data_IF_207244254061
#
_entry.id   IF_207244254061
#
_cell.length_a   1.000
_cell.length_b   1.000
_cell.length_c   1.000
_cell.angle_alpha   90.00
_cell.angle_beta   90.00
_cell.angle_gamma   90.00
#
_symmetry.space_group_name_H-M   'P 1'
#
loop_
_entity.id
_entity.type
_entity.pdbx_description
1 polymer ?
#
# COMPACT_ATOMS: atom_id res chain seq x y z
N UNK A 1 -4.28 5.50 22.73
CA UNK A 1 -3.56 4.58 21.66
C UNK A 1 -4.08 3.77 22.09
N UNK A 2 -4.22 2.71 22.75
CA UNK A 2 -4.91 1.38 22.61
C UNK A 2 -6.18 1.22 22.37
N UNK A 3 -7.11 2.66 22.90
CA UNK A 3 -8.67 2.67 23.16
C UNK A 3 -9.23 2.93 21.71
N UNK A 4 -8.87 4.26 21.09
CA UNK A 4 -8.36 4.25 19.40
C UNK A 4 -8.23 3.41 18.80
N UNK A 5 -7.30 2.47 18.87
CA UNK A 5 -7.11 1.26 18.26
C UNK A 5 -8.23 0.09 18.08
N UNK A 6 -8.22 0.00 19.29
CA UNK A 6 -9.62 -1.34 19.71
C UNK A 6 -10.72 -0.27 19.16
N UNK A 7 -11.04 0.65 18.99
CA UNK A 7 -12.27 1.45 18.43
C UNK A 7 -12.07 1.32 16.56
N UNK A 8 -10.85 1.77 15.91
CA UNK A 8 -10.00 1.12 14.39
C UNK A 8 -10.26 -0.05 14.15
N UNK A 9 -9.88 -1.27 15.10
CA UNK A 9 -10.17 -2.60 14.94
C UNK A 9 -11.55 -3.20 14.77
N UNK A 10 -12.39 -2.53 15.70
CA UNK A 10 -13.55 -3.03 15.97
C UNK A 10 -14.76 -2.48 14.80
N UNK A 11 -14.04 -0.79 14.22
CA UNK A 11 -15.09 -0.28 12.53
C UNK A 11 -14.46 -0.95 11.65
N UNK A 12 -13.36 -1.62 11.22
CA UNK A 12 -12.20 -2.88 10.37
C UNK A 12 -13.23 -3.60 10.18
N UNK A 13 -13.41 -4.60 11.42
CA UNK A 13 -13.85 -5.86 11.31
C UNK A 13 -15.74 -5.77 11.31
N UNK A 14 -16.20 -4.77 11.70
CA UNK A 14 -17.58 -4.11 10.96
C UNK A 14 -17.52 -3.84 9.55
N UNK A 15 -16.93 -3.36 8.75
CA UNK A 15 -16.23 -3.12 7.05
C UNK A 15 -15.84 -4.26 6.64
N UNK A 16 -15.40 -5.10 7.16
CA UNK A 16 -14.81 -6.63 6.68
C UNK A 16 -15.58 -7.28 4.94
N UNK A 17 -17.06 -7.06 5.59
CA UNK A 17 -17.50 -7.98 4.52
C UNK A 17 -17.51 -6.89 3.12
N UNK A 18 -17.38 -5.59 3.56
CA UNK A 18 -18.00 -4.62 2.26
C UNK A 18 -16.13 -4.63 1.83
N UNK A 19 -14.89 -4.26 2.46
CA UNK A 19 -13.84 -4.34 2.12
C UNK A 19 -13.34 -5.21 0.84
N UNK A 20 -14.03 -6.47 1.49
CA UNK A 20 -13.80 -8.20 1.02
C UNK A 20 -14.07 -7.91 -0.14
N UNK A 21 -15.65 -7.72 -0.76
CA UNK A 21 -16.84 -7.36 -1.67
C UNK A 21 -15.81 -5.76 -2.83
N UNK A 22 -15.66 -5.15 -2.31
CA UNK A 22 -14.83 -3.77 -3.00
C UNK A 22 -13.12 -4.83 -3.45
N UNK A 23 -12.42 -5.13 -2.72
CA UNK A 23 -11.10 -6.15 -2.71
C UNK A 23 -11.19 -7.12 -4.14
N UNK A 24 -12.90 -7.86 -4.17
CA UNK A 24 -13.24 -8.83 -5.05
C UNK A 24 -13.16 -8.07 -6.49
N UNK A 25 -14.06 -6.74 -6.42
CA UNK A 25 -14.84 -6.19 -7.55
C UNK A 25 -13.10 -5.56 -8.42
N UNK A 26 -11.98 -5.11 -7.48
CA UNK A 26 -10.82 -4.35 -7.46
C UNK A 26 -10.32 -5.56 -8.74
N UNK A 27 -10.09 -6.49 -8.03
CA UNK A 27 -9.31 -7.40 -8.63
C UNK A 27 -9.71 -8.34 -9.90
N UNK A 28 -11.35 -8.27 -10.27
CA UNK A 28 -11.69 -8.62 -11.70
C UNK A 28 -11.75 -7.49 -12.97
N UNK A 29 -11.09 -6.34 -12.13
CA UNK A 29 -10.94 -5.23 -13.38
C UNK A 29 -9.97 -5.66 -13.80
N UNK A 30 -9.65 -5.26 -15.18
CA UNK A 30 -8.38 -5.21 -16.20
C UNK A 30 -7.03 -4.56 -15.63
N UNK A 31 -5.67 -4.68 -15.88
CA UNK A 31 -4.97 -4.27 -15.66
C UNK A 31 -4.57 -2.51 -15.94
N UNK A 32 -4.99 -2.58 -16.37
CA UNK A 32 -5.72 -1.10 -17.41
C UNK A 32 -6.19 -0.20 -16.31
N UNK A 33 -7.91 -0.91 -16.06
CA UNK A 33 -8.67 -0.20 -14.89
C UNK A 33 -7.94 -0.34 -13.75
N UNK A 34 -7.13 -1.44 -13.09
CA UNK A 34 -6.65 -0.86 -11.55
C UNK A 34 -5.40 -0.02 -11.68
N UNK A 35 -4.28 0.23 -12.59
CA UNK A 35 -3.69 1.47 -12.90
C UNK A 35 -4.21 2.57 -12.75
N UNK A 36 -5.24 2.64 -13.19
CA UNK A 36 -5.65 3.99 -13.27
C UNK A 36 -6.42 4.27 -12.28
N UNK A 37 -6.93 3.24 -11.31
CA UNK A 37 -7.46 3.52 -10.24
C UNK A 37 -6.76 4.25 -9.42
N UNK A 38 -5.35 3.77 -9.26
CA UNK A 38 -4.66 3.33 -8.06
C UNK A 38 -4.05 4.86 -8.06
N UNK A 39 -3.63 5.40 -9.83
CA UNK A 39 -3.09 6.57 -10.27
C UNK A 39 -4.03 7.94 -9.59
N UNK A 40 -5.33 7.85 -9.91
CA UNK A 40 -6.50 8.71 -9.85
C UNK A 40 -6.78 8.67 -7.95
N UNK A 41 -6.49 7.51 -7.12
CA UNK A 41 -6.36 7.65 -6.02
C UNK A 41 -5.23 8.76 -5.17
N UNK A 42 -3.91 7.96 -5.83
CA UNK A 42 -2.67 8.19 -4.95
C UNK A 42 -2.80 9.81 -5.48
N UNK A 43 -2.94 10.34 -6.65
CA UNK A 43 -3.43 12.26 -6.71
C UNK A 43 -4.05 12.82 -6.21
N UNK A 44 -4.94 11.79 -5.30
CA UNK A 44 -5.52 13.10 -4.24
C UNK A 44 -4.69 12.92 -2.20
N UNK A 45 -3.70 11.76 -2.78
CA UNK A 45 -2.84 11.23 -1.42
C UNK A 45 -1.24 11.68 -2.00
N UNK A 46 -0.91 13.44 -1.44
CA UNK A 46 0.30 14.05 -1.65
C UNK A 46 1.67 13.18 -1.12
N UNK A 47 0.79 12.99 -0.03
CA UNK A 47 2.17 12.20 1.45
C UNK A 47 2.48 11.38 0.64
N UNK A 48 1.23 10.27 0.43
CA UNK A 48 1.91 9.28 -0.19
C UNK A 48 2.43 8.81 -1.36
N UNK A 49 2.33 9.88 -2.71
CA UNK A 49 3.07 10.23 -3.91
C UNK A 49 4.84 10.31 -3.14
N UNK A 50 4.83 10.86 -2.50
CA UNK A 50 6.15 10.89 -1.72
C UNK A 50 7.25 9.63 -1.66
N UNK A 51 6.14 8.61 -1.33
CA UNK A 51 7.24 7.26 -0.82
C UNK A 51 7.37 6.35 -2.43
N UNK A 52 6.86 6.46 -3.29
CA UNK A 52 6.71 5.98 -4.66
C UNK A 52 8.29 6.67 -5.11
N UNK A 53 8.60 5.58 -6.05
CA UNK A 53 9.84 5.39 -7.00
C UNK A 53 9.54 6.57 -7.97
N UNK A 54 10.09 7.45 -8.53
CA UNK A 54 10.21 8.19 -9.52
C UNK A 54 10.95 8.32 -10.80
N UNK A 55 10.47 8.40 -12.13
CA UNK A 55 10.94 8.44 -13.19
C UNK A 55 10.77 9.50 -13.60
N UNK A 56 11.70 9.62 -14.61
CA UNK A 56 12.32 10.57 -15.59
C UNK A 56 11.61 10.87 -17.27
N UNK A 57 11.05 11.04 -17.65
CA UNK A 57 10.49 11.32 -19.06
C UNK A 57 10.47 12.60 -19.77
N UNK A 58 11.42 13.04 -20.54
CA UNK A 58 11.72 14.22 -21.10
C UNK A 58 11.64 14.97 -20.36
N UNK A 59 12.83 14.87 -19.46
CA UNK A 59 13.49 16.12 -18.55
C UNK A 59 12.67 16.42 -17.46
N UNK A 60 11.22 15.78 -17.32
CA UNK A 60 10.89 16.02 -16.05
C UNK A 60 10.72 14.46 -15.37
N UNK A 61 10.18 14.90 -13.70
CA UNK A 61 10.00 13.82 -13.05
C UNK A 61 8.86 13.47 -12.76
N UNK A 62 8.32 12.52 -12.03
CA UNK A 62 6.92 11.98 -11.55
C UNK A 62 7.10 11.05 -11.12
N UNK A 63 5.75 10.81 -10.18
CA UNK A 63 6.10 9.85 -9.63
C UNK A 63 5.55 8.64 -10.36
N UNK A 64 5.63 6.86 -10.57
CA UNK A 64 5.70 6.25 -11.27
C UNK A 64 4.46 5.33 -9.97
N UNK A 65 3.26 4.93 -10.33
CA UNK A 65 2.24 4.88 -9.85
C UNK A 65 1.31 2.93 -10.55
N UNK A 66 2.67 2.80 -12.01
CA UNK A 66 2.08 2.12 -12.90
C UNK A 66 1.55 0.55 -12.56
N UNK A 67 2.90 0.51 -11.43
CA UNK A 67 2.96 -1.13 -11.24
C UNK A 67 1.88 -1.38 -10.08
N UNK A 68 1.47 -0.34 -9.69
CA UNK A 68 0.00 -0.95 -8.12
C UNK A 68 -0.65 -2.15 -8.84
N UNK A 69 -1.09 -3.22 -8.28
CA UNK A 69 -1.88 -4.20 -8.47
C UNK A 69 -3.23 -4.30 -7.34
N UNK A 70 -2.62 -4.33 -6.17
CA UNK A 70 -3.39 -4.60 -5.01
C UNK A 70 -3.00 -3.90 -4.31
N UNK A 71 -3.46 -3.27 -2.99
CA UNK A 71 -3.07 -2.69 -1.56
C UNK A 71 -4.09 -3.03 -0.69
N UNK A 72 -3.76 -4.03 0.24
CA UNK A 72 -4.63 -4.84 1.65
C UNK A 72 -4.10 -4.22 3.37
N UNK A 73 -4.91 -3.84 3.68
CA UNK A 73 -4.34 -3.43 5.14
C UNK A 73 -5.20 -4.13 5.95
N UNK A 74 -4.79 -4.95 6.99
CA UNK A 74 -5.51 -5.42 8.12
C UNK A 74 -5.05 -5.45 9.68
N UNK A 75 -5.98 -4.66 10.02
CA UNK A 75 -5.69 -4.24 11.65
C UNK A 75 -5.88 -6.06 12.40
N UNK A 76 -4.94 -6.25 13.06
CA UNK A 76 -4.99 -7.15 13.95
C UNK A 76 -4.83 -6.99 15.34
N UNK A 77 -5.08 -7.90 16.52
CA UNK A 77 -5.40 -7.81 17.64
C UNK A 77 -3.97 -7.53 18.17
N UNK A 78 -3.73 -6.55 19.82
CA UNK A 78 -2.26 -6.71 20.13
C UNK A 78 -1.43 -5.61 19.67
N UNK A 79 -2.70 -4.31 19.16
CA UNK A 79 -1.16 -3.18 17.87
C UNK A 79 -0.79 -4.00 17.21
N UNK A 80 -1.14 -4.81 16.25
CA UNK A 80 -0.26 -5.44 14.88
C UNK A 80 -1.20 -4.89 13.67
N UNK A 81 -0.73 -4.28 12.76
CA UNK A 81 -1.28 -4.52 11.23
C UNK A 81 -0.68 -5.65 10.53
N UNK A 82 -1.23 -6.13 9.59
CA UNK A 82 -1.10 -6.50 8.40
C UNK A 82 -1.26 -5.14 6.73
N UNK A 83 0.34 -5.56 6.39
CA UNK A 83 0.28 -4.20 4.88
C UNK A 83 0.49 -5.22 4.44
N UNK A 84 -0.35 -5.45 2.88
CA UNK A 84 0.36 -6.68 1.95
C UNK A 84 0.00 -5.49 0.41
N UNK A 85 1.14 -5.88 -0.13
CA UNK A 85 1.02 -4.80 -1.47
C UNK A 85 1.20 -5.82 -2.85
N UNK A 86 0.70 -5.95 -3.39
CA UNK A 86 1.04 -6.75 -4.70
C UNK A 86 1.29 -5.66 -5.63
N UNK A 87 2.00 -6.17 -6.54
CA UNK A 87 2.89 -5.11 -7.76
C UNK A 87 2.61 -5.87 -9.25
N UNK A 88 2.16 -5.37 -10.12
CA UNK A 88 2.59 -6.05 -11.57
C UNK A 88 4.58 -5.71 -11.59
N UNK A 89 4.90 -6.63 -12.90
CA UNK A 89 6.14 -7.10 -12.99
C UNK A 89 6.63 -5.21 -13.41
N UNK A 90 7.81 -4.78 -12.89
CA UNK A 90 7.91 -3.46 -12.53
C UNK A 90 9.99 -3.66 -12.69
N UNK A 91 10.22 -2.64 -12.81
CA UNK A 91 11.57 -2.08 -13.01
C UNK A 91 12.49 -2.29 -11.97
N UNK A 92 11.73 -2.27 -10.82
CA UNK A 92 12.22 -1.87 -9.06
C UNK A 92 12.59 -2.91 -8.59
N UNK A 93 11.99 -4.09 -8.63
CA UNK A 93 11.57 -5.28 -7.69
C UNK A 93 11.32 -6.12 -8.38
N UNK A 94 11.96 -7.20 -8.44
CA UNK A 94 11.72 -8.66 -9.10
C UNK A 94 10.47 -9.36 -8.34
N UNK A 95 10.16 -8.61 -6.74
CA UNK A 95 8.98 -9.15 -5.87
C UNK A 95 7.64 -8.41 -6.96
N UNK A 96 6.12 -9.65 -6.55
CA UNK A 96 5.38 -9.12 -6.99
C UNK A 96 4.11 -9.10 -6.06
N UNK A 97 5.02 -9.40 -4.77
CA UNK A 97 3.76 -9.32 -3.68
C UNK A 97 4.87 -8.93 -2.75
N UNK A 98 4.39 -8.65 -1.25
CA UNK A 98 4.82 -7.99 -0.38
C UNK A 98 4.18 -7.77 0.73
N UNK A 99 4.69 -7.99 1.91
CA UNK A 99 3.91 -8.16 2.90
C UNK A 99 4.90 -7.93 4.09
N UNK A 100 4.03 -7.24 5.14
CA UNK A 100 4.89 -6.21 6.42
C UNK A 100 3.97 -6.68 7.67
N UNK A 101 3.49 -7.35 8.61
CA UNK A 101 3.36 -7.39 10.11
C UNK A 101 4.11 -7.09 10.49
N UNK A 102 2.93 -5.51 11.34
CA UNK A 102 4.14 -5.02 12.12
C UNK A 102 3.76 -5.15 13.23
N UNK A 103 4.48 -4.80 14.67
CA UNK A 103 3.37 -4.29 16.08
C UNK A 103 3.48 -2.45 16.36
N UNK A 104 2.41 -1.83 16.43
CA UNK A 104 2.80 -0.21 16.51
C UNK A 104 3.02 0.21 17.76
N UNK A 105 3.31 -0.97 18.64
CA UNK A 105 4.02 -0.42 20.12
C UNK A 105 5.97 -0.50 19.99
N UNK A 106 6.28 -1.57 19.22
CA UNK A 106 7.42 -1.52 19.41
C UNK A 106 8.37 -1.80 18.16
N UNK A 107 7.77 -1.64 16.88
CA UNK A 107 7.78 -0.98 15.72
C UNK A 107 8.29 -2.83 15.70
N UNK A 108 8.17 -3.19 15.98
CA UNK A 108 8.68 -5.18 15.70
C UNK A 108 7.83 -6.33 14.72
N UNK A 109 8.01 -6.63 14.18
CA UNK A 109 7.17 -7.19 13.01
C UNK A 109 8.17 -8.18 11.95
N UNK A 110 7.17 -8.86 11.66
CA UNK A 110 7.59 -9.66 10.16
C UNK A 110 7.92 -8.68 8.77
N UNK A 111 9.30 -8.72 8.80
CA UNK A 111 9.81 -7.91 7.55
C UNK A 111 9.70 -9.08 6.33
N UNK A 112 9.70 -8.39 4.77
CA UNK A 112 9.75 -9.27 3.57
C UNK A 112 11.31 -8.42 3.13
N UNK A 113 11.49 -9.76 2.28
CA UNK A 113 13.17 -9.28 1.67
C UNK A 113 12.61 -8.49 0.83
N UNK A 114 13.00 -7.50 -0.10
CA UNK A 114 13.05 -7.04 -1.10
C UNK A 114 14.32 -7.33 -1.82
N UNK A 115 14.00 -7.96 -3.02
CA UNK A 115 14.99 -8.09 -4.25
C UNK A 115 14.72 -6.79 -5.49
N UNK A 116 16.14 -6.06 -5.29
CA UNK A 116 15.95 -5.04 -6.15
C UNK A 116 16.66 -5.56 -7.32
N UNK A 117 16.04 -4.68 -8.46
CA UNK A 117 16.79 -4.84 -9.52
C UNK A 117 17.93 -4.28 -9.54
N UNK A 118 19.00 -4.65 -10.53
CA UNK A 118 20.10 -3.88 -10.44
C UNK A 118 19.93 -2.60 -11.08
N UNK A 119 21.12 -1.38 -10.66
CA UNK A 119 21.12 -0.05 -10.68
C UNK A 119 19.85 0.53 -10.06
N UNK A 120 19.05 0.00 -9.32
CA UNK A 120 17.66 0.81 -9.25
C UNK A 120 17.71 1.34 -7.71
N UNK A 121 17.68 3.18 -8.17
CA UNK A 121 17.61 3.67 -6.39
C UNK A 121 16.07 3.17 -5.80
N UNK A 122 16.66 2.54 -4.23
CA UNK A 122 15.97 2.51 -3.46
C UNK A 122 14.96 3.62 -3.14
N UNK A 123 13.18 3.15 -3.10
CA UNK A 123 12.20 3.91 -2.44
C UNK A 123 11.61 3.61 -1.12
N UNK A 124 11.02 4.82 -0.61
CA UNK A 124 10.58 4.45 0.84
C UNK A 124 8.96 3.43 0.80
N UNK A 125 8.44 3.52 -0.76
CA UNK A 125 7.16 2.72 -0.42
C UNK A 125 7.70 1.16 -0.63
N UNK A 126 8.73 1.13 -0.93
CA UNK A 126 9.24 -0.21 -0.65
C UNK A 126 10.17 -0.59 0.42
N UNK A 127 10.85 -0.01 0.62
CA UNK A 127 11.65 0.44 2.31
C UNK A 127 11.10 0.00 3.09
N UNK A 128 9.67 0.51 3.51
CA UNK A 128 8.50 -0.11 3.87
C UNK A 128 8.22 -1.58 4.39
N UNK A 129 8.56 -2.29 3.66
CA UNK A 129 8.31 -3.42 3.75
C UNK A 129 9.60 -4.65 3.98
N UNK A 130 11.05 -3.63 4.04
CA UNK A 130 12.34 -4.29 4.02
C UNK A 130 12.75 -3.89 5.12
N UNK A 131 12.64 -2.98 5.34
CA UNK A 131 13.91 -2.35 6.64
C UNK A 131 13.07 -2.14 7.98
N UNK A 132 13.63 -2.94 9.33
CA UNK A 132 13.11 -2.82 10.24
C UNK A 132 12.76 -0.68 11.14
N UNK A 133 13.73 0.12 10.48
CA UNK A 133 13.76 1.66 10.91
C UNK A 133 13.17 2.15 10.04
N UNK A 134 11.88 2.38 9.95
CA UNK A 134 10.71 3.07 8.84
C UNK A 134 10.04 3.84 9.76
N UNK A 135 9.43 5.07 9.02
CA UNK A 135 9.04 5.67 10.15
C UNK A 135 7.46 5.10 10.00
N UNK A 136 6.89 4.75 11.17
CA UNK A 136 5.56 4.25 11.83
C UNK A 136 4.50 5.04 10.96
N UNK A 137 4.47 6.54 10.79
CA UNK A 137 3.44 7.16 9.79
C UNK A 137 3.21 6.66 8.67
N UNK A 138 4.36 6.16 8.02
CA UNK A 138 3.67 5.19 6.72
C UNK A 138 2.75 4.64 6.32
N UNK A 139 2.67 3.93 8.08
CA UNK A 139 1.63 2.64 7.91
C UNK A 139 0.15 3.49 8.19
N UNK A 140 -0.23 4.85 8.73
CA UNK A 140 -1.29 5.36 8.62
C UNK A 140 -1.73 6.25 6.94
N UNK A 141 -0.37 6.21 6.28
CA UNK A 141 -1.02 6.26 4.73
C UNK A 141 -1.22 5.20 4.04
N UNK A 142 -0.80 4.01 4.52
CA UNK A 142 -1.44 3.16 3.59
C UNK A 142 -2.63 2.46 4.23
N UNK A 143 -3.20 2.50 5.36
CA UNK A 143 -4.40 2.20 5.85
C UNK A 143 -5.27 3.13 4.85
N UNK A 144 -4.89 4.58 5.27
CA UNK A 144 -6.05 5.55 4.81
C UNK A 144 -6.22 5.42 3.08
N UNK A 145 -5.09 5.36 2.70
CA UNK A 145 -5.20 5.13 1.15
C UNK A 145 -5.95 3.61 0.41
N UNK A 146 -6.20 2.33 1.46
CA UNK A 146 -6.58 1.04 1.33
C UNK A 146 -8.23 1.31 1.83
N UNK A 147 -8.63 2.40 2.66
CA UNK A 147 -10.11 2.08 3.07
C UNK A 147 -10.55 3.22 1.72
N UNK A 148 -9.85 3.97 1.07
CA UNK A 148 -10.63 4.74 0.36
C UNK A 148 -10.33 4.51 -1.41
N UNK A 149 -9.82 3.39 -1.24
CA UNK A 149 -9.85 2.67 -2.60
C UNK A 149 -11.16 2.42 -3.40
N UNK A 150 -12.11 2.21 -2.36
CA UNK A 150 -13.73 2.20 -3.17
C UNK A 150 -14.05 3.79 -3.81
N UNK A 151 -13.74 4.86 -3.32
CA UNK A 151 -13.86 5.73 -3.87
C UNK A 151 -13.67 6.16 -5.20
N UNK A 152 -12.54 5.85 -5.79
CA UNK A 152 -12.30 5.55 -7.50
C UNK A 152 -12.86 5.05 -8.47
N UNK A 153 -13.58 3.68 -7.98
CA UNK A 153 -14.49 2.85 -8.45
C UNK A 153 -15.78 3.62 -9.47
N UNK A 154 -15.45 4.27 -10.28
CA UNK A 154 -16.37 4.75 -11.44
C UNK A 154 -17.23 3.28 -12.08
N UNK A 155 -18.07 3.01 -11.74
CA UNK A 155 -19.07 1.71 -12.26
C UNK A 155 -19.50 2.57 -13.95
N UNK A 156 -18.91 3.15 -14.62
CA UNK A 156 -19.11 3.08 -16.34
C UNK A 156 -18.89 1.97 -17.07
#
# INVERSE_FOLDING_TARGET
>A
MYEFWNLKLKYQNLMEPILKERDTAIRSLTKEKRVYLFEKIIETFPEFQSLLPTRTHEDVEYYDMSFFNMLKVTLLENLKAKVELEVFENPYIENTKLERIICLDDNKGQLDKINYKEGVKKCDLFNFFGEEDVDLSYFDLFYDLYLELGNGISLE
#
